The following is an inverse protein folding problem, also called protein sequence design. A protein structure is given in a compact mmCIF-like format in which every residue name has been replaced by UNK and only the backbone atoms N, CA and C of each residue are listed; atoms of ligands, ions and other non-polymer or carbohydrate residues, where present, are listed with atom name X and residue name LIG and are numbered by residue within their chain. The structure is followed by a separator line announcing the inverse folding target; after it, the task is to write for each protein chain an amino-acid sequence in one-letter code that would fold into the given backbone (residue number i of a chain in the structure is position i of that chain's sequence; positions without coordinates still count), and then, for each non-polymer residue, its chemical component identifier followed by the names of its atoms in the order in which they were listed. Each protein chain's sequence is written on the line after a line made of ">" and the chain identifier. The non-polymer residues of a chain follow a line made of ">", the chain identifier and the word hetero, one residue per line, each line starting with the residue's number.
data_IF_770583065973
#
_entry.id   IF_770583065973
#
_cell.length_a   1.000
_cell.length_b   1.000
_cell.length_c   1.000
_cell.angle_alpha   90.00
_cell.angle_beta   90.00
_cell.angle_gamma   90.00
#
_symmetry.space_group_name_H-M   'P 1'
#
loop_
_entity.id
_entity.type
_entity.pdbx_description
1 polymer ?
#
# COMPACT_ATOMS: atom_id res chain seq x y z
N UNK A 1 -13.61 -51.93 47.92
CA UNK A 1 -14.22 -51.67 46.81
C UNK A 1 -14.92 -50.42 46.68
N UNK A 2 -14.81 -49.47 46.30
CA UNK A 2 -15.79 -48.43 46.06
C UNK A 2 -15.78 -47.91 44.70
N UNK A 3 -16.84 -48.08 43.84
CA UNK A 3 -16.77 -47.51 42.65
C UNK A 3 -16.19 -46.11 42.50
N UNK A 4 -15.44 -45.85 41.22
CA UNK A 4 -14.92 -44.25 40.62
C UNK A 4 -16.11 -44.21 40.54
N UNK A 5 -16.11 -42.29 40.75
CA UNK A 5 -17.65 -41.50 40.19
C UNK A 5 -17.17 -41.16 38.87
N UNK A 6 -17.77 -40.89 37.80
CA UNK A 6 -17.28 -40.23 36.71
C UNK A 6 -17.62 -39.38 36.48
N UNK A 7 -16.71 -38.54 35.52
CA UNK A 7 -16.12 -37.29 35.14
C UNK A 7 -17.24 -36.30 34.65
N UNK A 8 -17.30 -35.32 35.91
CA UNK A 8 -18.82 -33.88 35.52
C UNK A 8 -18.20 -32.97 34.31
N UNK A 9 -19.31 -33.34 33.42
CA UNK A 9 -19.51 -32.53 32.05
C UNK A 9 -19.23 -31.13 32.47
N UNK A 10 -17.98 -30.52 32.37
CA UNK A 10 -17.93 -28.81 32.50
C UNK A 10 -17.90 -28.35 31.11
N UNK A 11 -19.54 -27.53 31.19
CA UNK A 11 -19.36 -27.09 30.07
C UNK A 11 -18.68 -25.73 29.17
N UNK A 12 -18.67 -25.10 28.13
CA UNK A 12 -17.81 -23.98 27.44
C UNK A 12 -18.31 -22.51 27.97
N UNK A 13 -17.50 -21.90 28.45
CA UNK A 13 -18.03 -20.27 28.50
C UNK A 13 -18.55 -19.76 27.55
N UNK A 14 -19.58 -18.76 27.65
CA UNK A 14 -19.99 -18.16 26.78
C UNK A 14 -19.29 -17.17 25.70
N UNK A 15 -19.39 -17.04 24.77
CA UNK A 15 -18.69 -15.70 23.49
C UNK A 15 -19.25 -14.36 24.59
N UNK A 16 -18.15 -13.51 24.51
CA UNK A 16 -18.25 -12.40 25.07
C UNK A 16 -19.44 -11.43 23.87
N UNK A 17 -20.94 -11.11 24.24
CA UNK A 17 -21.61 -10.40 23.59
C UNK A 17 -20.84 -9.08 22.99
N UNK A 18 -21.29 -8.58 21.58
CA UNK A 18 -20.63 -7.75 20.58
C UNK A 18 -20.85 -6.38 21.58
N UNK A 19 -20.41 -5.80 22.03
CA UNK A 19 -20.18 -4.12 22.42
C UNK A 19 -19.97 -3.52 21.02
N UNK A 20 -21.04 -2.51 20.76
CA UNK A 20 -20.61 -2.11 19.65
C UNK A 20 -19.84 -0.92 20.11
N UNK A 21 -18.54 -0.17 19.99
CA UNK A 21 -18.10 0.86 21.01
C UNK A 21 -18.67 2.02 20.15
N UNK A 22 -18.80 2.68 21.14
CA UNK A 22 -19.12 4.34 21.30
C UNK A 22 -18.03 5.25 20.29
N UNK A 23 -18.45 5.75 19.51
CA UNK A 23 -17.83 6.68 18.24
C UNK A 23 -16.74 7.94 19.17
N UNK A 24 -15.71 7.13 18.68
CA UNK A 24 -14.61 8.20 19.34
C UNK A 24 -14.59 9.25 18.22
N UNK A 25 -13.47 10.40 19.08
CA UNK A 25 -13.80 11.47 18.25
C UNK A 25 -13.47 11.47 16.57
N UNK A 26 -13.90 12.05 15.44
CA UNK A 26 -13.79 12.20 14.42
C UNK A 26 -12.53 11.87 14.12
N UNK A 27 -11.76 10.87 13.73
CA UNK A 27 -10.50 11.05 13.77
C UNK A 27 -10.38 11.34 11.64
N UNK A 28 -9.10 11.90 12.22
CA UNK A 28 -8.60 12.72 11.16
C UNK A 28 -8.85 11.70 9.51
N UNK A 29 -9.45 12.24 9.12
CA UNK A 29 -9.47 10.85 7.62
C UNK A 29 -8.44 10.36 6.94
N UNK A 30 -7.56 9.54 6.92
CA UNK A 30 -6.45 9.11 5.99
C UNK A 30 -6.30 8.90 5.02
N UNK A 31 -5.46 9.18 4.00
CA UNK A 31 -5.71 9.55 2.55
C UNK A 31 -4.86 8.29 1.88
N UNK A 32 -5.12 8.05 0.63
CA UNK A 32 -4.63 7.61 -0.21
C UNK A 32 -2.95 7.97 -0.32
N UNK A 33 -1.88 7.39 -0.15
CA UNK A 33 -0.51 7.95 -0.07
C UNK A 33 0.17 7.56 -1.41
N UNK A 34 -1.35 7.29 -2.93
CA UNK A 34 -0.14 7.54 -4.14
C UNK A 34 -0.28 8.71 -4.20
N UNK A 35 0.31 9.69 -5.50
CA UNK A 35 0.51 10.54 -5.28
C UNK A 35 -1.15 11.32 -6.33
N UNK A 36 -1.80 12.18 -5.91
CA UNK A 36 -2.71 13.14 -6.01
C UNK A 36 -4.18 12.01 -6.07
N UNK A 37 -4.04 11.13 -5.35
CA UNK A 37 -5.32 9.93 -4.65
C UNK A 37 -6.12 10.66 -3.87
N UNK A 38 -7.12 10.97 -3.93
CA UNK A 38 -7.64 11.91 -2.57
C UNK A 38 -8.57 10.64 -2.20
N UNK A 39 -8.65 9.14 -2.16
CA UNK A 39 -9.57 8.06 -1.75
C UNK A 39 -8.98 8.37 -0.08
N UNK A 40 -10.37 8.44 0.45
CA UNK A 40 -10.38 7.80 1.92
C UNK A 40 -9.85 6.28 2.33
N UNK A 41 -9.21 6.07 3.29
CA UNK A 41 -8.73 4.81 3.59
C UNK A 41 -8.63 4.48 5.25
N UNK A 42 -8.36 3.57 5.38
CA UNK A 42 -8.32 3.01 6.73
C UNK A 42 -6.90 3.58 7.38
N UNK A 43 -7.18 3.99 8.42
CA UNK A 43 -4.99 4.37 9.04
C UNK A 43 -4.45 3.12 8.79
N UNK A 44 -4.56 1.86 9.34
CA UNK A 44 -3.85 0.76 9.27
C UNK A 44 -3.42 0.69 7.54
N UNK A 45 -4.32 0.85 6.52
CA UNK A 45 -3.77 0.80 4.80
C UNK A 45 -3.03 1.71 4.47
N UNK A 46 -1.87 1.37 3.86
CA UNK A 46 -1.06 2.46 3.20
C UNK A 46 -1.55 2.85 1.66
N UNK A 47 -2.16 1.83 0.95
CA UNK A 47 -3.02 2.80 -0.16
C UNK A 47 -4.25 2.03 -0.42
N UNK A 48 -5.76 2.58 -1.28
CA UNK A 48 -6.42 2.33 -1.65
C UNK A 48 -6.05 0.52 -2.53
N UNK A 49 -7.04 0.13 -2.39
CA UNK A 49 -7.12 -1.06 -3.02
C UNK A 49 -6.41 -1.49 -4.44
N UNK A 50 -6.51 -0.76 -5.07
CA UNK A 50 -6.43 -0.16 -6.28
C UNK A 50 -4.52 0.11 -6.70
N UNK A 51 -4.52 1.30 -6.17
CA UNK A 51 -2.81 1.28 -5.84
C UNK A 51 -1.97 0.46 -4.93
N UNK A 52 -2.80 -0.04 -4.36
CA UNK A 52 -2.12 -1.10 -3.87
C UNK A 52 -1.55 -2.48 -4.45
N UNK A 53 -2.57 -3.24 -5.52
CA UNK A 53 -1.96 -4.06 -6.50
C UNK A 53 -1.35 -3.39 -7.47
N UNK A 54 -0.79 -1.80 -7.65
CA UNK A 54 0.09 -1.24 -8.40
C UNK A 54 1.76 -1.34 -7.87
N UNK A 55 1.73 -1.23 -6.28
CA UNK A 55 2.70 -1.86 -5.79
C UNK A 55 3.72 -3.27 -6.37
N UNK A 56 4.63 -3.54 -6.61
CA UNK A 56 6.05 -4.95 -6.67
C UNK A 56 5.26 -5.43 -5.63
N UNK A 57 5.22 -7.00 -5.92
CA UNK A 57 5.34 -7.69 -4.26
C UNK A 57 6.13 -7.64 -3.37
N UNK A 58 7.65 -7.45 -4.23
CA UNK A 58 8.54 -7.72 -3.28
C UNK A 58 8.25 -6.22 -1.81
N UNK A 59 8.19 -4.74 -2.83
CA UNK A 59 7.96 -3.67 -1.62
C UNK A 59 6.84 -4.22 -1.14
N UNK A 60 5.55 -4.18 -1.11
CA UNK A 60 4.46 -5.11 -0.30
C UNK A 60 5.11 -5.60 1.11
N UNK A 61 5.68 -6.88 0.91
CA UNK A 61 6.51 -7.57 1.78
C UNK A 61 6.86 -6.82 2.44
N UNK A 62 8.55 -6.32 1.87
CA UNK A 62 8.73 -4.77 2.74
C UNK A 62 8.21 -4.40 3.73
N UNK A 63 7.32 -3.51 3.21
CA UNK A 63 6.06 -3.09 4.42
C UNK A 63 5.58 -3.41 4.95
N UNK A 64 4.58 -4.83 4.55
CA UNK A 64 4.22 -5.57 5.93
C UNK A 64 5.59 -5.78 6.63
N UNK A 65 6.49 -6.62 6.67
CA UNK A 65 7.34 -6.82 7.68
C UNK A 65 7.65 -5.35 8.62
N UNK A 66 7.75 -4.19 7.59
CA UNK A 66 8.47 -3.26 8.77
C UNK A 66 7.33 -2.67 9.40
N UNK A 67 6.06 -2.81 8.75
CA UNK A 67 4.68 -2.38 9.87
C UNK A 67 4.57 -3.04 10.79
N UNK A 68 4.33 -1.87 12.03
CA UNK A 68 3.94 -1.93 13.25
C UNK A 68 2.48 -1.27 13.51
N UNK A 69 1.79 -2.39 14.05
CA UNK A 69 0.40 -2.10 14.25
C UNK A 69 0.58 -0.82 15.82
N UNK A 70 0.22 0.28 15.47
CA UNK A 70 -0.22 1.57 16.26
C UNK A 70 0.80 2.39 16.17
N UNK A 71 1.80 2.09 14.25
CA UNK A 71 2.35 3.37 13.84
C UNK A 71 1.60 4.39 13.74
N UNK A 72 0.89 4.33 12.89
CA UNK A 72 -0.61 5.03 12.55
C UNK A 72 -1.23 6.29 13.82
N UNK A 73 -1.09 5.81 14.37
CA UNK A 73 -1.08 6.31 15.69
C UNK A 73 -0.11 7.18 16.75
N UNK A 74 1.28 6.37 17.26
CA UNK A 74 2.18 7.24 17.46
C UNK A 74 2.95 7.97 16.92
N UNK A 75 3.11 8.08 15.29
CA UNK A 75 3.61 8.55 14.22
C UNK A 75 5.14 8.37 14.45
N UNK A 76 5.60 7.45 14.59
CA UNK A 76 7.26 7.18 14.77
C UNK A 76 7.34 5.59 13.81
N UNK A 77 7.29 6.04 12.98
CA UNK A 77 7.73 4.86 11.96
C UNK A 77 9.19 4.27 11.83
N UNK A 78 9.59 3.29 11.40
CA UNK A 78 10.98 3.23 11.14
C UNK A 78 11.45 3.77 9.83
N UNK A 79 12.73 4.13 10.09
CA UNK A 79 13.59 4.86 8.86
C UNK A 79 13.66 3.36 7.83
N UNK A 80 12.86 2.21 8.19
CA UNK A 80 13.42 1.61 6.75
C UNK A 80 11.81 1.20 6.23
N UNK A 81 10.87 1.59 7.33
CA UNK A 81 9.18 1.79 6.79
C UNK A 81 9.11 3.16 5.78
N UNK A 82 9.65 3.72 6.25
CA UNK A 82 9.98 5.14 5.41
C UNK A 82 10.37 4.88 3.90
N UNK A 83 11.87 4.25 3.92
CA UNK A 83 12.45 4.05 2.66
C UNK A 83 11.64 3.43 1.65
N UNK A 84 10.66 1.73 2.16
CA UNK A 84 10.21 1.23 1.20
C UNK A 84 8.63 1.76 1.09
N UNK A 85 7.83 2.61 1.96
CA UNK A 85 6.72 3.84 1.12
C UNK A 85 7.37 5.03 0.23
N UNK A 86 8.29 4.98 0.54
CA UNK A 86 8.74 6.30 -0.12
C UNK A 86 9.21 5.53 -2.06
N UNK A 87 9.65 4.31 -1.98
CA UNK A 87 9.77 3.64 -3.25
C UNK A 87 8.82 2.74 -3.82
N UNK A 88 7.70 3.01 -3.03
CA UNK A 88 6.22 2.33 -3.07
C UNK A 88 5.58 3.13 -4.00
N UNK A 89 5.78 4.67 -3.26
CA UNK A 89 4.65 5.51 -3.92
C UNK A 89 5.15 5.86 -5.43
N UNK A 90 6.56 5.87 -5.83
CA UNK A 90 7.24 6.12 -6.64
C UNK A 90 7.31 4.94 -7.56
N UNK A 91 7.06 3.81 -7.18
CA UNK A 91 6.66 2.96 -8.25
C UNK A 91 5.65 2.99 -9.01
N UNK A 92 4.43 3.17 -7.99
CA UNK A 92 2.95 3.64 -8.73
C UNK A 92 2.80 4.71 -9.31
N UNK A 93 3.46 5.68 -8.77
CA UNK A 93 3.22 7.04 -9.69
C UNK A 93 4.08 6.94 -11.01
N UNK A 94 5.67 5.62 -11.10
CA UNK A 94 6.29 5.57 -12.51
C UNK A 94 4.87 4.52 -13.40
N UNK A 95 4.23 3.89 -12.74
CA UNK A 95 3.69 2.99 -13.27
C UNK A 95 2.68 3.49 -14.03
N UNK A 96 1.94 4.47 -13.13
CA UNK A 96 0.82 5.15 -13.46
C UNK A 96 1.22 5.68 -14.55
N UNK A 97 2.54 6.64 -15.10
CA UNK A 97 2.65 7.35 -16.11
C UNK A 97 2.83 6.72 -17.52
N UNK A 98 3.35 5.64 -17.05
CA UNK A 98 3.03 4.27 -18.11
C UNK A 98 2.15 4.06 -19.14
N UNK A 99 0.90 3.71 -17.97
CA UNK A 99 -0.54 3.88 -18.38
C UNK A 99 -1.08 4.72 -19.13
N UNK A 100 -0.74 5.99 -18.38
CA UNK A 100 -1.48 7.21 -19.45
C UNK A 100 -0.62 7.32 -20.68
N UNK A 101 -1.78 6.59 -21.67
CA UNK A 101 -1.24 6.82 -23.24
C UNK A 101 -0.91 7.76 -23.29
N UNK A 102 0.34 7.70 -24.03
CA UNK A 102 1.05 9.09 -24.87
C UNK A 102 -0.73 9.38 -25.59
N UNK A 103 -0.37 10.92 -25.50
CA UNK A 103 -1.43 11.45 -26.53
C UNK A 103 -1.04 11.40 -28.01
N UNK A 104 -1.83 11.84 -28.59
CA UNK A 104 -1.52 11.46 -30.02
C UNK A 104 0.19 12.83 -30.21
N UNK A 105 1.30 12.00 -30.48
CA UNK A 105 2.24 13.09 -31.03
C UNK A 105 1.85 13.59 -32.55
N UNK A 106 2.27 15.00 -32.06
CA UNK A 106 2.00 15.80 -33.54
C UNK A 106 3.08 15.50 -34.00
N UNK A 107 3.12 15.46 -35.65
CA UNK A 107 4.41 14.53 -36.39
C UNK A 107 5.40 15.56 -36.34
N UNK A 108 6.33 14.72 -35.75
CA UNK A 108 7.69 15.23 -35.70
C UNK A 108 8.39 15.71 -36.89
N UNK A 109 9.28 16.62 -37.45
CA UNK A 109 9.39 17.01 -38.71
C UNK A 109 10.75 15.76 -38.86
N UNK A 110 10.65 15.51 -40.23
CA UNK A 110 11.65 13.98 -40.09
C UNK A 110 13.07 14.77 -40.31
N UNK A 111 13.72 13.84 -39.01
CA UNK A 111 14.75 14.38 -38.98
C UNK A 111 15.84 14.20 -40.17
N UNK A 112 16.57 15.03 -41.25
CA UNK A 112 17.22 15.20 -41.86
C UNK A 112 18.56 14.21 -41.51
N UNK A 113 18.70 13.20 -41.45
CA UNK A 113 20.18 13.16 -41.36
C UNK A 113 21.24 13.37 -42.60
N UNK A 114 21.53 14.46 -42.40
CA UNK A 114 22.86 15.11 -43.36
C UNK A 114 24.06 14.12 -43.17
N UNK A 115 24.02 13.12 -43.89
CA UNK A 115 25.08 12.61 -43.94
C UNK A 115 26.54 13.47 -44.59
N UNK A 116 27.64 13.10 -43.72
CA UNK A 116 28.78 13.85 -44.08
C UNK A 116 29.78 13.61 -45.50
N UNK A 117 29.73 14.38 -46.09
CA UNK A 117 30.72 13.78 -47.78
C UNK A 117 31.98 14.31 -46.99
N UNK A 118 32.46 13.34 -46.28
CA UNK A 118 34.11 13.23 -46.65
C UNK A 118 35.24 13.52 -47.63
N UNK A 119 35.10 14.76 -48.19
CA UNK A 119 35.76 14.64 -49.46
C UNK A 119 37.54 13.63 -49.64
N UNK A 120 37.55 12.86 -50.27
CA UNK A 120 38.89 12.51 -50.52
C UNK A 120 39.98 13.54 -51.48
N UNK A 121 40.98 14.15 -51.10
CA UNK A 121 42.11 14.53 -52.03
C UNK A 121 43.35 13.83 -51.12
#
# INVERSE_FOLDING_TARGET
>A
MNPTPAPAAVNPTPAPAAVNPTPAPAAVPHVCHARGCTTEIEPRLFMCPEHWQQVPPALRESIDSTYRPGQEVDKQPSSEYLAFAAAAIDAVAHKESRQRRPGPRAPSKPVQLALFNIGAS
#
